data_IF_924549634504
#
_entry.id   IF_924549634504
#
_cell.length_a   1.000
_cell.length_b   1.000
_cell.length_c   1.000
_cell.angle_alpha   90.00
_cell.angle_beta   90.00
_cell.angle_gamma   90.00
#
_symmetry.space_group_name_H-M   'P 1'
#
loop_
_entity.id
_entity.type
_entity.pdbx_description
1 polymer ?
#
# COMPACT_ATOMS: atom_id res chain seq x y z
N UNK A 1 -23.24 -18.53 2.08
CA UNK A 1 -22.07 -18.11 3.11
C UNK A 1 -21.98 -19.60 4.13
N UNK A 2 -20.57 -19.31 4.27
CA UNK A 2 -19.98 -20.80 5.01
C UNK A 2 -20.69 -20.51 6.59
N UNK A 3 -21.20 -21.61 7.26
CA UNK A 3 -21.19 -21.15 8.54
C UNK A 3 -20.40 -20.69 9.40
N UNK A 4 -20.68 -19.72 10.10
CA UNK A 4 -19.63 -18.55 11.19
C UNK A 4 -19.44 -17.30 10.52
N UNK A 5 -19.76 -17.27 9.25
CA UNK A 5 -19.70 -15.90 8.65
C UNK A 5 -20.33 -14.89 8.41
N UNK A 6 -19.96 -13.73 8.94
CA UNK A 6 -20.88 -12.27 8.94
C UNK A 6 -20.17 -11.45 7.94
N UNK A 7 -21.60 -11.10 6.83
CA UNK A 7 -21.62 -9.36 6.40
C UNK A 7 -21.11 -8.59 7.41
N UNK A 8 -20.46 -7.79 7.34
CA UNK A 8 -19.88 -6.30 8.03
C UNK A 8 -19.49 -5.78 6.82
N UNK A 9 -19.67 -4.10 7.27
CA UNK A 9 -19.35 -2.78 6.11
C UNK A 9 -17.77 -3.00 6.04
N UNK A 10 -17.64 -2.62 4.89
CA UNK A 10 -16.11 -2.56 4.86
C UNK A 10 -15.08 -1.44 5.36
N UNK A 11 -16.17 -0.21 5.96
CA UNK A 11 -15.87 1.06 6.38
C UNK A 11 -15.90 0.95 8.37
N UNK A 12 -16.11 -0.35 8.43
CA UNK A 12 -16.13 -1.23 9.49
C UNK A 12 -15.00 -1.88 10.25
N UNK A 13 -14.61 -2.08 9.12
CA UNK A 13 -13.22 -3.12 9.47
C UNK A 13 -11.85 -2.72 8.88
N UNK A 14 -11.85 -1.66 7.86
CA UNK A 14 -10.32 -0.81 7.38
C UNK A 14 -10.55 0.32 8.34
N UNK A 15 -8.95 0.65 8.32
CA UNK A 15 -8.69 2.49 8.76
C UNK A 15 -8.24 2.78 7.57
N UNK A 16 -8.86 3.87 6.96
CA UNK A 16 -7.96 5.03 5.95
C UNK A 16 -6.72 5.21 6.75
N UNK A 17 -5.43 5.12 6.30
CA UNK A 17 -4.46 5.21 6.47
C UNK A 17 -3.45 5.86 5.66
N UNK A 18 -3.90 6.36 4.29
CA UNK A 18 -3.75 7.23 2.99
C UNK A 18 -2.67 8.32 2.97
N UNK A 19 -3.24 9.11 4.45
CA UNK A 19 -2.34 10.64 4.50
C UNK A 19 -1.51 9.96 5.15
N UNK A 20 -0.38 11.78 5.09
CA UNK A 20 1.22 11.67 5.96
C UNK A 20 2.03 11.10 5.15
N UNK A 21 2.05 9.89 3.81
CA UNK A 21 2.54 9.24 3.07
C UNK A 21 3.23 10.25 2.05
N UNK A 22 4.71 9.82 1.76
CA UNK A 22 5.37 10.53 0.56
C UNK A 22 4.53 9.98 -0.60
N UNK A 23 4.43 11.07 -1.78
CA UNK A 23 3.85 10.00 -2.99
C UNK A 23 5.26 10.19 -3.52
N UNK A 24 5.71 8.48 -4.17
CA UNK A 24 6.76 8.40 -4.91
C UNK A 24 6.42 8.27 -5.96
N UNK A 25 7.07 9.25 -7.28
CA UNK A 25 7.07 9.57 -8.73
C UNK A 25 7.54 8.35 -9.49
N UNK A 26 6.77 7.19 -10.16
CA UNK A 26 7.40 6.19 -10.76
C UNK A 26 8.61 6.91 -12.03
N UNK A 27 8.72 7.64 -11.97
CA UNK A 27 10.33 8.15 -12.50
C UNK A 27 11.26 8.16 -11.77
N UNK A 28 11.51 8.45 -10.47
CA UNK A 28 12.58 7.94 -9.03
C UNK A 28 12.78 6.57 -8.81
N UNK A 29 12.01 5.78 -9.32
CA UNK A 29 11.80 4.44 -9.25
C UNK A 29 13.26 3.78 -9.46
N UNK A 30 14.40 3.11 -9.20
CA UNK A 30 15.29 2.60 -9.21
C UNK A 30 14.99 0.77 -9.41
N UNK A 31 15.87 0.26 -10.83
CA UNK A 31 16.09 -1.01 -10.37
C UNK A 31 16.21 -1.70 -9.35
N UNK A 32 17.18 -1.73 -8.87
CA UNK A 32 17.20 -2.09 -7.45
C UNK A 32 17.42 -1.14 -6.39
N UNK A 33 17.47 -1.60 -4.83
CA UNK A 33 17.58 -0.76 -3.72
C UNK A 33 17.03 -1.62 -2.60
N UNK A 34 17.85 -0.81 -1.67
CA UNK A 34 17.32 -1.11 0.17
C UNK A 34 15.52 -1.04 0.28
N UNK A 35 14.95 -0.77 -0.08
CA UNK A 35 13.12 -0.39 0.46
C UNK A 35 12.38 -0.57 -1.43
N UNK A 36 11.78 -1.72 -0.94
CA UNK A 36 10.86 -2.07 -2.43
C UNK A 36 9.59 -1.16 -2.33
N UNK A 37 9.51 -0.81 -3.81
CA UNK A 37 7.77 -0.26 -3.97
C UNK A 37 7.05 -0.86 -4.25
N UNK A 38 5.51 -1.29 -3.34
CA UNK A 38 4.83 -2.24 -3.85
C UNK A 38 4.05 -0.95 -3.98
N UNK A 39 3.04 -1.26 -5.39
CA UNK A 39 1.91 -0.47 -5.90
C UNK A 39 1.08 -1.87 -6.26
N UNK A 40 -0.02 -1.00 -7.38
CA UNK A 40 -0.93 -1.78 -7.96
C UNK A 40 -0.81 -2.19 -9.63
N UNK A 41 -0.03 -2.29 -9.85
CA UNK A 41 0.38 -2.80 -10.96
C UNK A 41 1.12 -4.08 -11.27
N UNK A 42 1.29 -4.51 -12.57
CA UNK A 42 1.41 -5.79 -12.32
C UNK A 42 2.46 -6.92 -11.93
N UNK A 43 3.45 -6.05 -11.57
CA UNK A 43 4.64 -6.41 -11.08
C UNK A 43 4.72 -6.56 -9.21
N UNK A 44 4.59 -7.53 -8.55
CA UNK A 44 4.51 -7.57 -7.10
C UNK A 44 5.76 -6.14 -6.23
N UNK A 45 7.04 -6.37 -7.34
CA UNK A 45 7.98 -4.58 -7.00
C UNK A 45 8.14 -4.17 -7.99
N UNK A 46 7.30 -3.13 -8.28
CA UNK A 46 7.48 -2.36 -9.15
C UNK A 46 8.94 -1.24 -9.67
N UNK A 47 9.20 -1.40 -8.24
CA UNK A 47 11.21 -0.54 -8.39
C UNK A 47 11.40 -0.62 -6.90
N UNK A 48 12.22 0.08 -6.63
CA UNK A 48 13.03 -0.08 -5.54
C UNK A 48 13.37 1.68 -5.24
N UNK A 49 13.74 2.32 -3.90
CA UNK A 49 14.47 3.33 -3.71
C UNK A 49 15.14 3.43 -2.48
N UNK A 50 16.34 3.85 -2.28
CA UNK A 50 16.82 4.64 -0.81
C UNK A 50 16.69 5.36 -0.40
N UNK A 51 15.68 6.13 -0.46
CA UNK A 51 15.12 7.28 0.70
C UNK A 51 14.44 6.86 1.44
N UNK A 52 14.86 6.31 2.93
CA UNK A 52 14.34 6.01 4.14
C UNK A 52 13.04 7.14 4.58
N UNK A 53 13.20 8.38 3.95
CA UNK A 53 12.04 8.93 4.00
C UNK A 53 10.66 8.67 3.23
N UNK A 54 10.38 8.06 2.42
CA UNK A 54 9.45 7.55 1.87
C UNK A 54 8.84 6.44 2.25
N UNK A 55 9.29 5.78 3.14
CA UNK A 55 8.61 4.66 3.89
C UNK A 55 7.33 5.11 4.31
N UNK A 56 6.86 3.94 4.01
CA UNK A 56 5.02 3.59 5.00
C UNK A 56 5.18 3.59 5.78
N UNK A 57 4.51 4.45 6.75
CA UNK A 57 4.22 4.71 8.19
C UNK A 57 3.20 4.14 8.57
N UNK A 58 2.25 3.57 8.34
CA UNK A 58 1.06 2.79 8.59
C UNK A 58 1.60 1.81 8.88
N UNK A 59 0.97 1.38 10.37
CA UNK A 59 0.79 -0.23 10.88
C UNK A 59 0.00 -1.43 10.44
N UNK A 60 1.04 -2.30 10.32
CA UNK A 60 0.76 -3.59 9.91
C UNK A 60 -0.50 -4.01 10.40
N UNK A 61 -1.00 -5.19 9.60
CA UNK A 61 -1.46 -5.32 8.25
C UNK A 61 -1.80 -4.13 7.49
N UNK A 62 -1.32 -4.19 6.51
CA UNK A 62 -1.93 -3.05 5.59
C UNK A 62 -2.65 -3.76 4.49
N UNK A 63 -3.37 -2.92 3.49
CA UNK A 63 -3.75 -3.26 2.34
C UNK A 63 -4.08 -1.75 1.36
N UNK A 64 -3.03 -1.96 -0.06
CA UNK A 64 -3.31 -1.30 -1.08
C UNK A 64 -4.74 -1.63 -1.81
N UNK A 65 -5.00 -0.56 -1.27
CA UNK A 65 -5.98 -0.47 -2.58
C UNK A 65 -7.00 0.80 -3.33
N UNK A 66 -7.59 0.56 -4.16
CA UNK A 66 -7.90 1.57 -5.19
C UNK A 66 -9.08 2.61 -4.53
N UNK A 67 -8.82 3.45 -4.31
CA UNK A 67 -10.00 4.28 -3.69
C UNK A 67 -10.63 5.45 -4.97
N UNK A 68 -11.87 4.97 -5.52
CA UNK A 68 -12.64 5.12 -6.70
C UNK A 68 -12.99 6.52 -5.82
N UNK A 69 -12.78 7.62 -6.10
CA UNK A 69 -13.79 8.59 -5.74
C UNK A 69 -14.86 8.39 -6.92
#
# INVERSE_FOLDING_TARGET
MKSGWRKIHFEDVVSDETGGNVKSPQGDFQSSGLYPIIDQGKSFVAGYTNDKHRLCKSKIPVILFWRSY
#
